data_IF_872247927790
#
_entry.id   IF_872247927790
#
_cell.length_a   1.000
_cell.length_b   1.000
_cell.length_c   1.000
_cell.angle_alpha   90.00
_cell.angle_beta   90.00
_cell.angle_gamma   90.00
#
_symmetry.space_group_name_H-M   'P 1'
#
loop_
_entity.id
_entity.type
_entity.pdbx_description
1 polymer ?
#
# COMPACT_ATOMS: atom_id res chain seq x y z
N UNK A 1 1.54 -5.55 -9.66
CA UNK A 1 0.70 -4.62 -9.29
C UNK A 1 -0.20 -4.40 -10.41
N UNK A 2 -1.65 -4.57 -10.39
CA UNK A 2 -2.32 -4.46 -11.08
C UNK A 2 -3.01 -3.20 -11.32
N UNK A 3 -2.83 -2.43 -10.24
CA UNK A 3 -3.67 -1.00 -10.45
C UNK A 3 -3.03 0.06 -9.09
N UNK A 4 -2.89 1.36 -9.23
CA UNK A 4 -2.38 1.95 -8.35
C UNK A 4 -3.95 3.41 -8.07
N UNK A 5 -3.91 3.57 -6.62
CA UNK A 5 -5.08 4.60 -6.56
C UNK A 5 -4.16 5.70 -5.12
N UNK A 6 -4.28 6.93 -5.80
CA UNK A 6 -4.37 7.67 -5.15
C UNK A 6 -5.14 8.81 -4.53
N UNK A 7 -5.02 8.63 -2.78
CA UNK A 7 -6.38 9.51 -2.43
C UNK A 7 -5.89 10.65 -1.45
N UNK A 8 -6.35 11.67 -1.46
CA UNK A 8 -6.53 12.69 -0.86
C UNK A 8 -5.27 13.81 -1.27
N UNK A 9 -5.02 13.79 -2.64
CA UNK A 9 -3.81 14.49 -2.86
C UNK A 9 -3.93 14.34 -5.22
N UNK A 10 -3.20 15.52 -5.16
CA UNK A 10 -3.47 15.06 -7.13
C UNK A 10 -2.08 15.25 -6.96
N UNK A 11 -1.91 14.37 -8.10
CA UNK A 11 -0.75 14.20 -9.08
C UNK A 11 -0.64 14.94 -10.41
N UNK A 12 0.65 15.78 -10.23
CA UNK A 12 1.22 16.94 -11.45
C UNK A 12 1.43 16.05 -12.10
N UNK A 13 1.73 15.63 -13.43
CA UNK A 13 2.18 14.53 -14.16
C UNK A 13 3.54 15.74 -14.77
N UNK A 14 3.66 16.97 -15.03
CA UNK A 14 3.97 18.03 -15.45
C UNK A 14 5.31 18.55 -14.21
N UNK A 15 5.46 17.69 -13.16
CA UNK A 15 6.54 18.06 -12.11
C UNK A 15 7.50 17.24 -12.92
N UNK A 16 8.78 17.98 -12.94
CA UNK A 16 10.21 17.22 -13.23
C UNK A 16 10.51 16.03 -11.90
N UNK A 17 10.33 16.76 -11.26
CA UNK A 17 10.71 15.61 -10.43
C UNK A 17 10.31 14.16 -10.34
N UNK A 18 9.00 14.32 -10.48
CA UNK A 18 7.74 13.24 -10.63
C UNK A 18 8.22 12.51 -11.85
N UNK A 19 8.21 12.93 -12.63
CA UNK A 19 8.18 12.45 -14.30
C UNK A 19 9.78 11.73 -14.23
N UNK A 20 10.70 11.97 -13.17
CA UNK A 20 12.35 11.81 -13.28
C UNK A 20 12.17 10.54 -12.30
N UNK A 21 11.64 10.89 -11.38
CA UNK A 21 11.54 9.66 -10.32
C UNK A 21 10.65 7.72 -10.77
N UNK A 22 9.28 8.26 -11.50
CA UNK A 22 8.84 7.33 -11.93
C UNK A 22 9.41 6.96 -13.20
N UNK A 23 10.50 7.39 -13.85
CA UNK A 23 11.61 6.01 -14.84
C UNK A 23 10.32 5.98 -16.31
N UNK A 24 9.25 6.86 -16.39
CA UNK A 24 8.40 6.03 -17.79
C UNK A 24 7.17 5.26 -16.73
N UNK A 25 7.71 4.87 -15.48
CA UNK A 25 6.56 3.75 -15.11
C UNK A 25 5.01 4.04 -14.78
N UNK A 26 5.24 5.37 -14.99
CA UNK A 26 3.85 5.80 -14.86
C UNK A 26 2.81 5.59 -16.04
N UNK A 27 3.31 5.55 -16.73
CA UNK A 27 2.80 5.02 -18.19
C UNK A 27 2.48 3.37 -18.67
N UNK A 28 3.08 2.40 -17.20
CA UNK A 28 2.93 0.77 -17.34
C UNK A 28 1.81 0.33 -16.27
N UNK A 29 1.91 1.00 -15.14
CA UNK A 29 0.30 0.85 -14.54
C UNK A 29 -0.65 1.68 -14.01
N UNK A 30 -1.90 1.12 -14.57
CA UNK A 30 -3.02 1.71 -14.17
C UNK A 30 -3.17 2.47 -13.05
N UNK A 31 -3.51 4.36 -13.45
CA UNK A 31 -3.61 4.82 -12.27
C UNK A 31 -4.95 6.03 -11.84
N UNK A 32 -5.13 5.83 -10.85
CA UNK A 32 -6.89 7.16 -10.50
C UNK A 32 -5.87 7.42 -9.16
N UNK A 33 -6.95 8.75 -9.02
CA UNK A 33 -7.09 9.53 -8.24
C UNK A 33 -8.30 9.55 -7.68
N UNK A 34 -8.32 9.54 -5.92
CA UNK A 34 -9.52 9.42 -5.18
C UNK A 34 -9.53 10.75 -4.42
N UNK A 35 -10.48 10.87 -3.68
CA UNK A 35 -11.15 12.05 -2.47
C UNK A 35 -10.53 11.33 -1.02
N UNK A 36 -11.05 10.02 -0.84
CA UNK A 36 -11.06 9.55 0.34
C UNK A 36 -10.34 8.21 0.29
N UNK A 37 -9.26 7.67 1.11
CA UNK A 37 -9.07 6.53 1.33
C UNK A 37 -9.88 5.41 2.52
N UNK A 38 -10.66 6.03 2.72
CA UNK A 38 -11.64 5.01 3.97
C UNK A 38 -12.75 4.58 2.72
N UNK A 39 -13.21 5.69 2.12
CA UNK A 39 -14.43 5.07 0.82
C UNK A 39 -13.74 3.83 -0.17
N UNK A 40 -11.93 4.24 -0.54
CA UNK A 40 -11.29 3.55 -1.40
C UNK A 40 -11.29 1.88 -1.31
N UNK A 41 -10.80 1.92 0.03
CA UNK A 41 -10.51 0.90 0.27
C UNK A 41 -12.21 0.00 1.06
N UNK A 42 -13.19 0.57 0.84
CA UNK A 42 -14.24 -0.01 1.48
C UNK A 42 -14.88 -0.76 -0.16
N UNK A 43 -14.87 0.10 -1.28
CA UNK A 43 -14.97 -0.67 -2.34
C UNK A 43 -14.17 -1.75 -2.98
N UNK A 44 -12.67 -1.52 -2.67
CA UNK A 44 -12.33 -2.81 -2.60
C UNK A 44 -12.36 -3.99 -2.07
N UNK A 45 -13.02 -3.54 -0.99
CA UNK A 45 -13.49 -4.97 -0.22
C UNK A 45 -14.49 -5.33 -0.64
N UNK A 46 -15.62 -4.31 -1.06
CA UNK A 46 -16.92 -4.67 -1.91
C UNK A 46 -16.77 -5.27 -2.96
N UNK A 47 -15.92 -5.51 -3.57
CA UNK A 47 -14.93 -5.98 -4.67
C UNK A 47 -14.02 -7.64 -4.65
N UNK A 48 -14.05 -7.51 -2.76
CA UNK A 48 -13.44 -8.54 -3.17
C UNK A 48 -11.72 -9.09 -2.20
N UNK A 49 -11.54 -7.86 -2.59
CA UNK A 49 -9.86 -7.38 -2.24
C UNK A 49 -9.88 -7.74 -0.47
N UNK A 50 -8.80 -8.67 -0.04
CA UNK A 50 -8.48 -8.17 0.92
C UNK A 50 -7.54 -7.65 1.87
N UNK A 51 -7.52 -6.75 2.33
CA UNK A 51 -7.21 -5.28 2.73
C UNK A 51 -5.89 -5.20 4.18
N UNK A 52 -4.76 -5.41 3.62
CA UNK A 52 -3.92 -4.81 4.57
C UNK A 52 -3.09 -3.32 4.82
N UNK A 53 -3.37 -2.76 5.53
CA UNK A 53 -2.67 -1.70 6.30
C UNK A 53 -1.44 -1.58 6.58
N UNK A 54 -0.76 -0.45 6.24
CA UNK A 54 0.67 -0.42 6.36
C UNK A 54 1.25 0.55 8.08
N UNK A 55 0.66 -0.03 9.04
CA UNK A 55 0.67 0.77 10.11
C UNK A 55 1.64 0.22 11.07
N UNK A 56 2.38 1.33 12.13
CA UNK A 56 2.74 0.59 13.05
C UNK A 56 2.10 0.54 14.39
N UNK A 57 1.06 -0.46 14.16
CA UNK A 57 -0.05 -1.05 15.29
C UNK A 57 0.30 -2.06 16.12
N UNK A 58 0.09 -2.51 17.13
CA UNK A 58 0.24 -3.57 18.25
C UNK A 58 -0.58 -4.59 17.62
N UNK A 59 -1.44 -4.74 16.65
CA UNK A 59 -1.78 -5.91 16.16
C UNK A 59 -1.17 -6.30 14.49
N UNK A 60 -0.10 -5.24 14.34
CA UNK A 60 0.27 -5.68 13.15
C UNK A 60 1.42 -6.31 13.32
N UNK A 61 1.75 -7.33 11.78
CA UNK A 61 2.50 -8.60 12.12
C UNK A 61 3.35 -8.39 11.06
N UNK A 62 4.94 -8.78 11.26
CA UNK A 62 5.86 -8.26 10.06
C UNK A 62 5.74 -8.92 8.90
N UNK A 63 6.41 -8.16 8.29
CA UNK A 63 6.46 -8.68 6.38
C UNK A 63 6.36 -10.43 6.50
N UNK A 64 7.24 -10.71 6.85
CA UNK A 64 7.53 -12.41 7.01
C UNK A 64 6.73 -13.61 7.32
N UNK A 65 5.87 -12.60 8.45
CA UNK A 65 4.34 -13.76 8.87
C UNK A 65 3.35 -13.07 8.44
N UNK A 66 3.07 -11.95 7.14
CA UNK A 66 2.25 -11.90 6.57
C UNK A 66 1.70 -13.14 5.59
N UNK A 67 0.35 -13.44 5.57
CA UNK A 67 0.00 -14.89 4.96
C UNK A 67 -1.07 -14.14 3.76
N UNK A 68 -1.15 -13.11 3.03
CA UNK A 68 -1.96 -12.91 2.28
C UNK A 68 -3.16 -13.60 1.80
N UNK A 69 -4.40 -12.92 1.39
CA UNK A 69 -5.17 -13.73 0.48
C UNK A 69 -5.39 -12.53 -0.77
N UNK A 70 -5.72 -12.93 -2.22
CA UNK A 70 -5.65 -12.55 -3.32
C UNK A 70 -7.03 -12.50 -3.44
N UNK A 71 -7.37 -11.70 -4.34
CA UNK A 71 -6.90 -10.33 -4.70
C UNK A 71 -6.33 -9.59 -3.19
N UNK A 72 -5.52 -8.65 -3.24
CA UNK A 72 -5.12 -7.98 -1.99
C UNK A 72 -4.64 -6.53 -2.43
N UNK A 73 -5.41 -5.91 -1.52
CA UNK A 73 -5.10 -4.43 -1.02
C UNK A 73 -4.01 -4.00 -0.85
N UNK A 74 -2.98 -3.13 -0.67
CA UNK A 74 -2.12 -2.66 0.40
C UNK A 74 -2.50 -1.51 0.27
N UNK A 75 -2.37 -1.25 1.29
CA UNK A 75 -2.74 0.55 1.66
C UNK A 75 -1.70 1.00 2.55
N UNK A 76 -0.85 2.29 1.77
CA UNK A 76 -0.06 2.88 2.68
C UNK A 76 -0.11 4.35 2.94
N UNK A 77 -0.01 4.89 4.17
CA UNK A 77 -0.28 5.89 4.80
C UNK A 77 0.23 7.03 4.41
N UNK A 78 0.30 8.59 4.33
CA UNK A 78 0.94 9.72 3.79
C UNK A 78 1.82 9.68 5.10
N UNK A 79 3.22 10.77 4.73
CA UNK A 79 3.87 11.02 5.60
C UNK A 79 3.49 11.40 6.98
N UNK A 80 2.50 12.56 6.74
CA UNK A 80 2.16 13.38 8.13
C UNK A 80 1.38 12.11 8.80
N UNK A 81 0.19 11.93 8.04
CA UNK A 81 -1.16 11.64 9.14
C UNK A 81 -1.01 9.97 9.60
N UNK A 82 -0.11 9.39 8.26
CA UNK A 82 -0.48 7.63 8.11
C UNK A 82 -1.47 7.35 7.61
N UNK A 83 -1.78 5.94 7.69
CA UNK A 83 -3.46 5.46 7.07
C UNK A 83 -4.64 6.37 7.99
N UNK A 84 -5.21 6.36 7.32
CA UNK A 84 -6.75 7.07 7.78
C UNK A 84 -7.09 5.87 8.84
N UNK A 85 -7.81 6.40 9.70
CA UNK A 85 -8.42 5.96 11.04
C UNK A 85 -9.44 4.88 10.11
N UNK A 86 -10.30 5.32 9.02
CA UNK A 86 -11.43 4.88 8.38
C UNK A 86 -10.63 3.40 7.49
N UNK A 87 -9.38 3.16 6.95
CA UNK A 87 -9.23 2.25 6.20
C UNK A 87 -8.72 1.57 7.27
N UNK A 88 -8.15 2.13 8.35
CA UNK A 88 -7.54 0.81 9.49
C UNK A 88 -8.46 0.63 10.40
N UNK A 89 -9.98 0.48 10.26
CA UNK A 89 -11.21 0.01 10.72
C UNK A 89 -11.86 -0.93 9.90
N UNK A 90 -11.31 -0.88 8.59
CA UNK A 90 -11.81 -1.68 7.92
C UNK A 90 -11.07 -2.59 6.92
N UNK A 91 -9.90 -2.82 7.83
CA UNK A 91 -8.68 -3.62 7.04
C UNK A 91 -8.49 -4.86 7.64
N UNK A 92 -8.14 -6.00 6.98
CA UNK A 92 -8.45 -7.55 6.80
C UNK A 92 -7.20 -7.75 8.11
N UNK A 93 -5.90 -6.89 7.40
CA UNK A 93 -5.19 -7.05 8.21
C UNK A 93 -4.06 -5.74 8.56
N UNK A 94 -3.05 -5.83 9.76
CA UNK A 94 -1.79 -4.85 9.92
C UNK A 94 -0.48 -5.17 9.78
N UNK A 95 0.30 -4.54 8.58
CA UNK A 95 1.71 -4.90 8.81
C UNK A 95 2.75 -4.03 9.40
N UNK A 96 3.75 -4.19 9.97
CA UNK A 96 4.79 -3.41 10.18
C UNK A 96 6.09 -3.90 10.16
N UNK A 97 6.81 -2.91 9.43
CA UNK A 97 8.37 -2.80 8.91
C UNK A 97 9.29 -3.04 10.66
N UNK A 98 9.71 -3.97 10.81
CA UNK A 98 10.68 -3.30 12.15
C UNK A 98 11.23 -2.32 11.80
N UNK A 99 10.93 -1.02 13.02
CA UNK A 99 12.34 -0.29 13.08
C UNK A 99 13.55 -0.47 14.28
N UNK A 100 14.62 -0.54 13.38
CA UNK A 100 15.88 -0.53 15.03
C UNK A 100 16.56 0.43 14.98
N UNK A 101 16.11 2.18 14.52
CA UNK A 101 17.18 2.79 14.66
C UNK A 101 16.11 3.79 15.69
N UNK A 102 16.35 5.10 15.44
CA UNK A 102 15.84 5.98 16.34
C UNK A 102 14.63 6.61 15.29
N UNK A 103 14.56 6.63 13.84
CA UNK A 103 13.49 6.72 13.23
C UNK A 103 12.01 5.89 13.51
N UNK A 104 10.74 6.64 13.52
CA UNK A 104 9.69 5.90 13.69
C UNK A 104 8.60 5.36 12.77
N UNK A 105 9.15 5.90 11.69
CA UNK A 105 8.74 5.13 9.98
C UNK A 105 9.89 5.35 8.85
N UNK A 106 9.36 4.54 8.04
CA UNK A 106 10.08 4.64 6.83
C UNK A 106 9.64 5.42 5.48
N UNK A 107 10.40 6.22 4.98
CA UNK A 107 9.61 6.57 3.54
C UNK A 107 8.33 5.79 3.28
N UNK A 108 7.54 6.17 2.37
CA UNK A 108 6.64 5.96 1.91
C UNK A 108 6.77 4.95 0.62
N UNK A 109 7.73 5.41 0.17
CA UNK A 109 8.08 4.21 -1.43
C UNK A 109 8.82 3.43 -1.24
N UNK A 110 9.93 3.02 0.25
CA UNK A 110 10.31 2.33 0.65
C UNK A 110 9.97 1.47 1.44
N UNK A 111 8.83 2.08 2.15
CA UNK A 111 7.99 0.82 2.39
C UNK A 111 6.94 0.08 1.56
N UNK A 112 6.81 0.90 0.44
CA UNK A 112 5.96 0.16 -0.77
C UNK A 112 6.93 -1.07 -1.48
N UNK A 113 7.97 -0.79 -1.57
CA UNK A 113 8.87 -1.39 -1.98
C UNK A 113 9.26 -2.58 -1.24
N UNK A 114 9.32 -2.50 -0.26
CA UNK A 114 9.46 -3.66 0.70
C UNK A 114 8.09 -4.79 0.49
N UNK A 115 6.92 -4.51 0.90
CA UNK A 115 5.81 -4.80 0.74
C UNK A 115 4.88 -5.67 -0.46
N UNK A 116 5.44 -4.50 -0.86
CA UNK A 116 5.19 -5.34 -3.02
C UNK A 116 5.99 -6.29 -3.12
N UNK A 117 7.02 -6.33 -2.81
CA UNK A 117 7.71 -7.67 -3.23
C UNK A 117 7.60 -9.05 -2.55
N UNK A 118 7.28 -8.42 -1.13
CA UNK A 118 6.37 -9.50 -0.17
C UNK A 118 5.23 -9.93 -1.07
N UNK A 119 4.50 -8.65 -0.86
CA UNK A 119 2.93 -9.63 -1.93
C UNK A 119 3.27 -10.39 -3.21
N UNK A 120 4.31 -9.99 -3.82
CA UNK A 120 4.20 -10.40 -4.88
C UNK A 120 4.93 -12.01 -4.93
N UNK A 121 5.88 -12.19 -4.31
CA UNK A 121 7.00 -13.23 -3.92
C UNK A 121 5.04 -14.46 -3.33
N UNK A 122 4.34 -14.10 -2.72
CA UNK A 122 3.52 -14.88 -1.81
C UNK A 122 2.51 -15.12 -2.91
N UNK A 123 2.11 -14.26 -3.70
CA UNK A 123 1.11 -14.79 -5.31
C UNK A 123 1.71 -15.38 -5.92
N UNK A 124 2.77 -15.26 -6.09
CA UNK A 124 3.79 -16.58 -6.99
C UNK A 124 3.77 -17.92 -6.54
N UNK A 125 3.86 -17.93 -5.11
CA UNK A 125 3.51 -19.02 -4.10
C UNK A 125 2.34 -19.91 -4.28
N UNK A 126 1.10 -19.09 -4.66
CA UNK A 126 -0.06 -19.59 -4.35
C UNK A 126 -0.47 -19.68 -5.51
N UNK A 127 0.26 -19.05 -6.83
CA UNK A 127 -0.24 -19.32 -8.18
C UNK A 127 0.35 -20.88 -8.64
N UNK A 128 1.24 -21.39 -8.09
CA UNK A 128 2.17 -22.74 -8.51
C UNK A 128 1.44 -23.79 -7.84
N UNK A 129 0.78 -24.46 -8.65
CA UNK A 129 0.48 -25.76 -8.09
C UNK A 129 1.00 -27.00 -8.54
#
# INVERSE_FOLDING_TARGET
MQQLVICGTKVDLHKRRLVQAAQGTQHWVPWSEREHAGDTVTEAKALGAWVVVAEQTTAGVRPEELVPVFPACLVLGGERNGVSPEAIEVADAAVAIPMLGMANSLNVATAAAILLYRLSARFEESTQI
#
